data_IF_876640644947
#
_entry.id   IF_876640644947
#
_cell.length_a   1.000
_cell.length_b   1.000
_cell.length_c   1.000
_cell.angle_alpha   90.00
_cell.angle_beta   90.00
_cell.angle_gamma   90.00
#
_symmetry.space_group_name_H-M   'P 1'
#
loop_
_entity.id
_entity.type
_entity.pdbx_description
1 polymer ?
#
# COMPACT_ATOMS: atom_id res chain seq x y z
N UNK A 1 0.98 11.49 -4.91
CA UNK A 1 -0.20 11.39 -4.72
C UNK A 1 -1.30 10.65 -3.58
N UNK A 2 -2.24 10.00 -4.00
CA UNK A 2 -2.64 9.48 -2.72
C UNK A 2 -2.81 7.91 -3.17
N UNK A 3 -2.49 7.03 -2.16
CA UNK A 3 -2.83 5.31 -2.16
C UNK A 3 -3.09 4.74 -0.77
N UNK A 4 -4.30 3.81 -0.72
CA UNK A 4 -4.57 2.96 0.60
C UNK A 4 -3.80 1.91 0.48
N UNK A 5 -2.89 1.65 1.56
CA UNK A 5 -2.39 0.67 2.13
C UNK A 5 -2.56 0.43 3.60
N UNK A 6 -3.18 -0.98 3.55
CA UNK A 6 -3.85 -1.38 4.27
C UNK A 6 -5.07 -0.50 4.90
N UNK A 7 -4.96 -0.01 6.19
CA UNK A 7 -5.91 0.66 7.00
C UNK A 7 -5.17 2.52 6.87
N UNK A 8 -4.21 2.73 6.10
CA UNK A 8 -4.08 4.03 5.93
C UNK A 8 -3.71 4.73 4.83
N UNK A 9 -4.33 5.75 4.35
CA UNK A 9 -4.02 6.28 3.61
C UNK A 9 -2.82 7.28 3.25
N UNK A 10 -1.54 6.89 2.83
CA UNK A 10 -0.52 7.83 1.99
C UNK A 10 -0.31 8.74 1.01
N UNK A 11 0.47 9.37 1.56
CA UNK A 11 0.53 10.49 0.91
C UNK A 11 2.03 10.07 -0.10
N UNK A 12 2.09 9.06 -1.14
CA UNK A 12 2.81 9.23 -1.95
C UNK A 12 3.69 10.49 -2.50
N UNK A 13 5.10 10.15 -3.00
CA UNK A 13 5.62 11.06 -3.68
C UNK A 13 5.42 11.29 -5.33
N UNK A 14 6.18 12.30 -5.71
CA UNK A 14 6.17 12.18 -7.29
C UNK A 14 7.52 11.69 -7.58
N UNK A 15 8.92 11.36 -6.99
CA UNK A 15 9.82 10.64 -7.45
C UNK A 15 10.10 9.80 -6.18
N UNK A 16 10.98 8.71 -6.69
CA UNK A 16 10.84 7.71 -5.81
C UNK A 16 12.57 7.63 -5.81
N UNK A 17 12.80 8.71 -4.34
CA UNK A 17 13.97 8.45 -3.38
C UNK A 17 14.11 7.43 -2.91
N UNK A 18 15.04 6.65 -3.82
CA UNK A 18 15.20 5.23 -3.20
C UNK A 18 15.97 5.22 -1.26
N UNK A 19 15.16 4.43 -0.63
CA UNK A 19 16.07 4.19 0.51
C UNK A 19 16.88 3.29 0.20
N UNK A 20 18.27 3.09 0.95
CA UNK A 20 19.66 2.22 0.81
C UNK A 20 19.21 1.20 1.77
N UNK A 21 19.75 0.17 0.27
CA UNK A 21 19.27 -1.34 0.77
C UNK A 21 18.39 -1.72 -0.18
N UNK A 22 17.10 -1.13 -0.52
CA UNK A 22 15.75 -0.91 -1.06
C UNK A 22 16.41 -0.90 -2.30
N UNK A 23 17.47 -1.13 -3.38
CA UNK A 23 17.83 -0.82 -5.08
C UNK A 23 17.33 -1.85 -5.52
N UNK A 24 17.15 -2.92 -5.35
CA UNK A 24 17.13 -4.44 -6.18
C UNK A 24 15.40 -4.47 -6.04
N UNK A 25 15.03 -3.60 -5.69
CA UNK A 25 13.26 -3.70 -5.67
C UNK A 25 12.64 -2.94 -6.87
N UNK A 26 13.46 -2.22 -6.68
CA UNK A 26 13.34 -0.92 -8.57
C UNK A 26 13.39 -1.97 -9.43
N UNK A 27 14.40 -2.93 -9.17
CA UNK A 27 14.29 -3.65 -10.88
C UNK A 27 13.41 -4.69 -10.57
N UNK A 28 12.74 -5.25 -10.07
CA UNK A 28 11.80 -6.28 -9.97
C UNK A 28 10.56 -6.51 -10.94
N UNK A 29 9.94 -7.37 -11.93
CA UNK A 29 9.00 -7.24 -12.28
C UNK A 29 7.71 -7.03 -11.56
N UNK A 30 6.87 -6.65 -11.72
CA UNK A 30 5.35 -6.30 -10.85
C UNK A 30 4.93 -7.61 -9.71
N UNK A 31 5.44 -8.95 -10.38
CA UNK A 31 5.10 -9.80 -9.21
C UNK A 31 6.20 -10.40 -8.29
N UNK A 32 7.32 -9.87 -8.31
CA UNK A 32 8.15 -9.58 -7.30
C UNK A 32 8.49 -7.93 -6.83
N UNK A 33 7.89 -7.50 -6.87
CA UNK A 33 7.45 -6.19 -6.38
C UNK A 33 6.68 -6.79 -5.07
N UNK A 34 5.13 -7.33 -5.51
CA UNK A 34 4.36 -8.00 -4.36
C UNK A 34 4.94 -8.90 -3.38
N UNK A 35 6.13 -9.68 -4.11
CA UNK A 35 6.43 -10.87 -3.11
C UNK A 35 7.35 -9.96 -2.01
N UNK A 36 7.98 -9.06 -2.84
CA UNK A 36 8.98 -8.00 -1.36
C UNK A 36 8.03 -7.59 -0.29
N UNK A 37 6.49 -6.76 -1.09
CA UNK A 37 5.81 -6.45 0.04
C UNK A 37 4.91 -7.67 1.06
N UNK A 38 5.08 -8.73 0.88
CA UNK A 38 4.69 -9.73 1.94
C UNK A 38 5.86 -10.10 2.84
N UNK A 39 7.43 -10.28 2.30
CA UNK A 39 8.64 -10.42 3.17
C UNK A 39 8.74 -8.84 4.23
N UNK A 40 8.27 -7.98 3.80
CA UNK A 40 8.25 -6.45 4.09
C UNK A 40 7.32 -6.72 5.62
N UNK A 41 6.21 -7.37 5.12
CA UNK A 41 5.02 -7.56 5.92
C UNK A 41 5.24 -8.41 7.34
N UNK A 42 5.84 -9.23 6.46
CA UNK A 42 6.60 -10.48 7.37
C UNK A 42 7.74 -9.79 8.82
N UNK A 43 8.16 -9.17 8.46
CA UNK A 43 9.21 -8.36 9.06
C UNK A 43 8.16 -7.24 10.16
N UNK A 44 7.47 -6.47 9.32
CA UNK A 44 6.94 -5.70 9.71
C UNK A 44 4.99 -5.27 9.93
N UNK A 45 4.84 -5.95 10.47
CA UNK A 45 3.06 -6.19 10.06
C UNK A 45 2.39 -4.63 10.10
N UNK A 46 2.66 -4.16 10.38
CA UNK A 46 2.26 -2.58 10.99
C UNK A 46 3.19 -1.88 10.20
N UNK A 47 3.30 -1.77 8.88
CA UNK A 47 4.63 -1.26 8.37
C UNK A 47 4.51 0.24 8.42
N UNK A 48 2.98 0.45 7.99
CA UNK A 48 2.79 1.69 7.51
C UNK A 48 2.83 2.71 8.95
N UNK A 49 2.67 2.27 10.08
CA UNK A 49 3.10 2.85 11.27
C UNK A 49 4.30 2.67 11.83
N UNK A 50 5.08 1.29 12.11
CA UNK A 50 6.32 1.28 12.29
C UNK A 50 7.50 2.04 11.44
N UNK A 51 7.35 1.98 10.34
CA UNK A 51 8.31 2.39 9.43
C UNK A 51 7.43 3.10 8.11
N UNK A 52 6.93 4.55 8.31
CA UNK A 52 6.16 5.17 7.54
C UNK A 52 7.11 5.58 6.36
N UNK A 53 8.70 5.79 6.37
CA UNK A 53 8.74 6.04 5.24
C UNK A 53 9.13 5.40 4.34
N UNK A 54 9.43 3.88 4.57
CA UNK A 54 9.50 2.85 4.08
C UNK A 54 8.35 2.69 3.48
N UNK A 55 7.00 2.60 4.06
CA UNK A 55 5.64 2.89 3.63
C UNK A 55 5.38 3.02 2.20
N UNK A 56 6.02 4.50 2.64
CA UNK A 56 5.71 5.86 1.67
C UNK A 56 6.32 4.99 0.19
N UNK A 57 7.36 4.85 -0.21
CA UNK A 57 8.49 4.43 -0.65
C UNK A 57 7.58 3.34 -1.42
N UNK A 58 7.30 2.27 -0.60
CA UNK A 58 6.75 1.11 -0.97
C UNK A 58 5.56 1.35 -2.12
N UNK A 59 4.83 2.20 -1.07
CA UNK A 59 3.58 2.85 -1.95
C UNK A 59 3.83 3.54 -3.20
N UNK A 60 4.30 4.53 -3.46
CA UNK A 60 5.03 5.06 -4.64
C UNK A 60 5.54 3.88 -5.37
N UNK A 61 6.43 2.62 -5.29
CA UNK A 61 6.86 2.10 -6.21
C UNK A 61 5.71 0.84 -7.21
N UNK A 62 4.63 0.74 -5.94
CA UNK A 62 3.29 0.10 -6.15
C UNK A 62 2.85 0.76 -6.91
N UNK A 63 2.24 2.11 -6.97
CA UNK A 63 1.73 3.14 -8.04
C UNK A 63 2.49 2.68 -9.62
N UNK A 64 3.77 3.07 -9.54
CA UNK A 64 4.86 3.28 -11.07
C UNK A 64 4.89 1.88 -11.31
N UNK A 65 4.48 0.42 -10.79
CA UNK A 65 4.27 -0.67 -11.35
C UNK A 65 3.08 -1.13 -11.73
N UNK A 66 1.79 -0.37 -10.87
CA UNK A 66 0.92 -0.63 -10.97
C UNK A 66 0.01 0.28 -11.11
N UNK A 67 -0.16 1.11 -12.59
CA UNK A 67 -0.41 2.24 -12.23
C UNK A 67 -2.60 2.91 -12.01
N UNK A 68 -3.14 1.82 -12.44
CA UNK A 68 -4.50 1.10 -12.26
C UNK A 68 -4.62 1.12 -11.06
N UNK A 69 -3.79 0.43 -9.91
CA UNK A 69 -3.82 0.41 -8.59
C UNK A 69 -4.12 1.69 -7.64
N UNK A 70 -5.18 1.82 -6.72
CA UNK A 70 -5.38 2.85 -5.86
C UNK A 70 -5.35 2.40 -4.18
N UNK A 71 -4.94 0.73 -4.42
CA UNK A 71 -4.23 0.58 -2.99
C UNK A 71 -3.73 -1.22 -2.73
N UNK A 72 -3.47 -1.41 -2.15
CA UNK A 72 -3.01 -2.51 -1.67
C UNK A 72 -2.65 -3.27 -0.01
N UNK A 73 -3.44 -4.29 -0.11
CA UNK A 73 -3.91 -4.77 1.10
C UNK A 73 -2.66 -6.46 1.36
N UNK A 74 -1.98 -5.84 2.55
CA UNK A 74 -1.21 -7.40 3.21
C UNK A 74 -1.62 -8.01 4.45
N UNK A 75 -2.18 -9.12 3.96
CA UNK A 75 -2.39 -9.69 5.20
C UNK A 75 -2.19 -11.14 5.64
N UNK A 76 -2.20 -11.70 7.38
CA UNK A 76 -1.46 -13.10 7.64
C UNK A 76 -2.43 -14.27 7.17
N UNK A 77 -2.01 -15.03 6.83
CA UNK A 77 -2.19 -16.24 6.17
C UNK A 77 -1.80 -17.14 6.43
N UNK A 78 -2.39 -18.58 6.83
CA UNK A 78 -1.79 -19.49 7.70
C UNK A 78 0.05 -20.15 7.15
N UNK A 79 0.25 -19.93 5.98
CA UNK A 79 1.74 -19.98 5.09
C UNK A 79 2.46 -19.00 5.33
N UNK A 80 1.83 -17.80 5.64
CA UNK A 80 3.24 -16.25 5.87
C UNK A 80 1.74 -15.04 5.74
N UNK A 81 2.66 -14.62 4.87
CA UNK A 81 1.65 -12.69 3.86
C UNK A 81 1.43 -13.30 2.78
N UNK A 82 -0.01 -12.99 2.53
CA UNK A 82 -0.47 -12.64 1.16
C UNK A 82 -1.27 -11.00 1.06
N UNK A 83 -0.65 -10.39 -0.41
CA UNK A 83 -0.77 -9.49 -0.94
C UNK A 83 -1.73 -9.09 -2.34
N UNK A 84 -2.56 -8.18 -2.13
CA UNK A 84 -3.84 -8.02 -3.16
C UNK A 84 -3.42 -6.47 -3.34
N UNK A 85 -3.76 -6.38 -4.83
CA UNK A 85 -4.40 -4.86 -5.11
C UNK A 85 -5.49 -4.49 -5.56
N UNK A 86 -6.10 -3.64 -5.56
CA UNK A 86 -7.55 -2.90 -6.09
C UNK A 86 -7.19 -1.24 -6.50
N UNK A 87 -8.37 -0.86 -7.54
CA UNK A 87 -8.25 0.15 -7.73
C UNK A 87 -9.33 0.68 -6.95
N UNK A 88 -8.85 1.71 -6.49
CA UNK A 88 -10.07 2.70 -5.64
C UNK A 88 -9.97 3.98 -6.27
N UNK A 89 -10.99 4.32 -6.48
CA UNK A 89 -11.13 6.29 -6.50
C UNK A 89 -10.72 6.82 -5.82
N UNK A 90 -10.04 8.13 -6.40
CA UNK A 90 -9.37 8.82 -6.46
C UNK A 90 -10.57 9.62 -5.22
N UNK A 91 -12.07 10.18 -5.43
CA UNK A 91 -12.93 10.42 -4.25
C UNK A 91 -13.05 9.83 -2.87
N UNK A 92 -12.87 8.47 -3.03
CA UNK A 92 -12.20 7.82 -2.04
C UNK A 92 -11.67 7.53 -1.21
N UNK A 93 -9.87 8.23 -1.63
CA UNK A 93 -8.62 8.26 -0.82
C UNK A 93 -8.99 9.27 -0.62
N UNK A 94 -9.24 10.58 -1.23
CA UNK A 94 -9.37 11.81 -0.49
C UNK A 94 -10.06 11.79 0.47
N UNK A 95 -11.70 11.29 0.66
CA UNK A 95 -12.20 11.55 1.75
C UNK A 95 -12.08 10.22 2.95
N UNK A 96 -10.90 9.31 2.69
CA UNK A 96 -10.32 8.76 3.45
C UNK A 96 -9.31 9.41 4.17
N UNK A 97 -8.11 10.27 3.45
CA UNK A 97 -7.46 11.20 3.88
C UNK A 97 -7.76 12.32 4.89
N UNK A 98 -8.82 12.92 4.10
CA UNK A 98 -8.91 13.78 5.11
C UNK A 98 -9.59 13.58 6.45
N UNK A 99 -10.28 12.41 6.53
CA UNK A 99 -10.80 11.82 7.80
C UNK A 99 -9.70 11.42 9.15
N UNK A 100 -8.52 10.66 7.97
CA UNK A 100 -7.46 10.78 9.22
C UNK A 100 -6.74 11.88 9.26
N UNK A 101 -6.48 12.71 8.31
CA UNK A 101 -5.92 14.07 8.94
C UNK A 101 -6.80 14.88 10.29
N UNK A 102 -7.73 14.29 10.06
CA UNK A 102 -8.57 14.67 11.34
C UNK A 102 -8.93 13.81 12.48
N UNK A 103 -7.87 12.37 12.64
CA UNK A 103 -7.74 11.52 13.58
C UNK A 103 -8.81 10.74 13.50
N UNK A 104 -9.38 10.51 12.76
CA UNK A 104 -10.88 9.49 12.74
C UNK A 104 -10.09 7.99 11.75
N UNK A 105 -10.80 7.26 13.37
CA UNK A 105 -10.18 5.81 12.25
C UNK A 105 -11.01 5.58 10.87
N UNK A 106 -10.40 5.38 10.22
CA UNK A 106 -10.60 4.72 8.53
C UNK A 106 -10.99 3.56 8.84
N UNK A 107 -10.12 2.53 9.49
CA UNK A 107 -10.78 0.95 9.46
C UNK A 107 -11.76 0.35 9.06
N UNK A 108 -12.56 1.24 9.70
CA UNK A 108 -13.90 0.07 9.54
C UNK A 108 -14.36 0.69 7.80
N UNK A 109 -14.72 1.57 7.38
CA UNK A 109 -14.87 1.89 6.56
C UNK A 109 -14.10 1.18 5.07
N UNK A 110 -12.77 1.17 5.26
CA UNK A 110 -11.99 0.69 4.63
C UNK A 110 -11.92 -1.20 4.04
N UNK A 111 -12.53 -1.87 5.75
CA UNK A 111 -13.51 -2.71 4.92
C UNK A 111 -14.49 -2.88 4.06
N UNK A 112 -14.61 -2.10 3.79
CA UNK A 112 -15.87 -2.23 3.15
C UNK A 112 -15.18 -1.92 1.40
N UNK A 113 -14.21 -1.02 1.37
CA UNK A 113 -13.62 -0.97 -0.06
C UNK A 113 -12.92 -2.18 -0.03
N UNK A 114 -12.19 -3.26 0.27
CA UNK A 114 -11.98 -4.33 0.53
C UNK A 114 -12.64 -5.21 0.33
N UNK A 115 -13.65 -5.32 0.47
CA UNK A 115 -14.86 -5.91 0.58
C UNK A 115 -15.15 -6.22 -1.25
N UNK A 116 -15.31 -4.80 -1.80
CA UNK A 116 -15.84 -4.37 -3.22
C UNK A 116 -14.83 -4.54 -4.18
N UNK A 117 -13.55 -4.20 -3.63
CA UNK A 117 -12.75 -3.45 -4.74
C UNK A 117 -12.61 -4.76 -5.47
N UNK A 118 -12.78 -4.57 -7.01
CA UNK A 118 -11.56 -5.33 -8.26
C UNK A 118 -10.50 -5.68 -7.96
N UNK A 119 -10.01 -6.81 -7.32
CA UNK A 119 -8.35 -7.30 -7.85
C UNK A 119 -7.69 -6.98 -8.86
N UNK A 120 -6.73 -6.35 -9.07
CA UNK A 120 -5.87 -5.60 -10.12
C UNK A 120 -4.93 -7.16 -10.42
N UNK A 121 -4.73 -7.44 -11.32
CA UNK A 121 -3.25 -8.58 -11.71
C UNK A 121 -2.06 -8.11 -11.91
#
# INVERSE_FOLDING_TARGET
MLFLLNTVVVKTQIRLDLPAGLERLVRLPPAGVLSAGRELYARHPRLEFDQPDIARWYCTLLQLRFPEAGAAHFYKTPTGYAGRLADVPLPDLVRFWSLQQGGVDIGPDVRAVWAAAKTVA
#
